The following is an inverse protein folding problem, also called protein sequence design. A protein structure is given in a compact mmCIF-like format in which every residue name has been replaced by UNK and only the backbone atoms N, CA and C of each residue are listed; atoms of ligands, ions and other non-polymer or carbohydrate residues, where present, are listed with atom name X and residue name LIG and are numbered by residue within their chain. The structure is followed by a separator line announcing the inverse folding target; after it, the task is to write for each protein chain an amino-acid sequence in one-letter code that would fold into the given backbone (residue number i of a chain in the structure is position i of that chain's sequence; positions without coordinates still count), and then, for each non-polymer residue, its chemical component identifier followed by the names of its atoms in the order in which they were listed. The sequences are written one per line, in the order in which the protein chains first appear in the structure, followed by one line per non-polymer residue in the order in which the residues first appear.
data_IF_477980927497
#
_entry.id   IF_477980927497
#
_cell.length_a   1.000
_cell.length_b   1.000
_cell.length_c   1.000
_cell.angle_alpha   90.00
_cell.angle_beta   90.00
_cell.angle_gamma   90.00
#
_symmetry.space_group_name_H-M   'P 1'
#
loop_
_entity.id
_entity.type
_entity.pdbx_description
1 polymer ?
#
# COMPACT_ATOMS: atom_id res chain seq x y z
N UNK A 1 18.29 2.23 16.50
CA UNK A 1 18.00 2.03 15.44
C UNK A 1 17.77 3.05 13.99
N UNK A 2 17.87 4.57 14.35
CA UNK A 2 18.27 5.81 13.45
C UNK A 2 19.42 5.53 13.17
N UNK A 3 20.62 5.23 14.05
CA UNK A 3 22.31 5.34 13.34
C UNK A 3 22.06 3.98 12.86
N UNK A 4 21.59 2.72 12.83
CA UNK A 4 21.75 1.51 12.23
C UNK A 4 21.23 2.02 10.69
N UNK A 5 19.83 2.33 10.37
CA UNK A 5 19.49 2.83 8.83
C UNK A 5 20.53 3.58 8.52
N UNK A 6 20.78 4.24 9.17
CA UNK A 6 21.89 5.40 8.46
C UNK A 6 22.86 4.86 8.29
N UNK A 7 23.48 3.84 9.11
CA UNK A 7 24.61 3.54 8.01
C UNK A 7 24.72 2.51 6.94
N UNK A 8 23.50 1.63 6.95
CA UNK A 8 23.29 1.18 5.59
C UNK A 8 22.93 1.65 4.42
N UNK A 9 22.34 3.11 4.69
CA UNK A 9 22.40 4.01 3.65
C UNK A 9 23.51 4.78 3.21
N UNK A 10 24.37 4.94 4.25
CA UNK A 10 25.54 5.45 4.32
C UNK A 10 26.82 4.94 3.31
N UNK A 11 26.59 2.89 3.61
CA UNK A 11 27.36 1.87 2.80
C UNK A 11 26.63 1.68 1.50
N UNK A 12 25.53 2.21 1.01
CA UNK A 12 24.99 1.89 0.04
C UNK A 12 25.62 3.46 -1.18
N UNK A 13 25.64 4.19 -0.10
CA UNK A 13 25.59 5.87 -0.49
C UNK A 13 27.37 5.52 -1.00
N UNK A 14 28.45 4.66 -0.22
CA UNK A 14 29.82 5.02 -0.55
C UNK A 14 29.87 3.79 -1.39
N UNK A 15 29.28 3.04 -2.03
CA UNK A 15 29.24 1.98 -3.28
C UNK A 15 28.69 2.45 -4.11
N UNK A 16 28.28 3.07 -4.58
CA UNK A 16 27.60 4.37 -5.71
C UNK A 16 28.03 5.55 -6.16
N UNK A 17 29.09 5.97 -5.17
CA UNK A 17 29.90 6.57 -5.02
C UNK A 17 31.35 6.23 -5.73
N UNK A 18 31.69 5.48 -5.79
CA UNK A 18 32.25 4.11 -6.28
C UNK A 18 32.07 4.20 -7.81
N UNK A 19 31.22 3.54 -7.96
CA UNK A 19 30.52 3.08 -9.04
C UNK A 19 30.11 4.35 -10.15
N UNK A 20 30.19 5.52 -10.10
CA UNK A 20 29.59 7.05 -10.35
C UNK A 20 30.81 7.28 -11.03
N UNK A 21 32.62 7.17 -10.17
CA UNK A 21 33.30 7.39 -10.81
C UNK A 21 34.00 6.58 -12.23
N UNK A 22 33.34 5.53 -12.60
CA UNK A 22 33.77 4.62 -13.76
C UNK A 22 32.28 4.30 -14.57
N UNK A 23 31.09 4.41 -14.04
CA UNK A 23 29.95 4.64 -14.61
C UNK A 23 30.16 5.06 -16.14
N UNK A 24 29.37 4.68 -17.25
CA UNK A 24 29.25 6.04 -18.26
C UNK A 24 28.41 6.87 -17.70
N UNK A 25 27.79 7.46 -19.17
CA UNK A 25 26.53 8.93 -18.84
C UNK A 25 25.47 7.93 -18.99
N UNK A 26 25.38 7.14 -19.76
CA UNK A 26 24.20 6.38 -20.43
C UNK A 26 24.02 4.82 -19.16
N UNK A 27 24.65 4.78 -18.10
CA UNK A 27 24.22 3.61 -17.36
C UNK A 27 23.83 4.17 -15.81
N UNK A 28 22.94 3.61 -14.93
CA UNK A 28 22.44 3.80 -14.18
C UNK A 28 22.78 3.16 -12.73
N UNK A 29 22.65 3.26 -11.41
CA UNK A 29 22.81 2.97 -10.47
C UNK A 29 21.62 2.68 -9.75
N UNK A 30 20.87 1.45 -9.23
CA UNK A 30 20.31 1.26 -8.56
C UNK A 30 20.43 -0.12 -7.00
N UNK A 31 19.34 -0.55 -6.44
CA UNK A 31 19.48 -1.31 -6.01
C UNK A 31 18.30 -2.13 -5.33
N UNK A 32 18.48 -3.67 -5.51
CA UNK A 32 17.64 -4.47 -5.26
C UNK A 32 16.77 -4.57 -3.69
N UNK A 33 16.31 -3.80 -3.75
CA UNK A 33 15.43 -3.65 -2.01
C UNK A 33 14.84 -4.83 -1.89
N UNK A 34 14.75 -5.18 -0.71
CA UNK A 34 13.31 -6.18 -0.49
C UNK A 34 12.17 -5.69 0.37
N UNK A 35 10.61 -5.63 -0.32
CA UNK A 35 9.50 -4.73 0.74
C UNK A 35 9.82 -5.08 2.41
N UNK A 36 10.40 -5.07 3.16
CA UNK A 36 10.82 -5.26 4.34
C UNK A 36 11.33 -3.42 4.31
N UNK A 37 10.03 -2.98 4.16
CA UNK A 37 10.02 -1.22 4.32
C UNK A 37 10.22 -1.18 5.66
N UNK A 38 10.28 -1.45 6.82
CA UNK A 38 10.35 -1.48 8.22
C UNK A 38 11.88 -1.23 8.93
N UNK A 39 12.75 -2.27 8.18
CA UNK A 39 14.48 -2.46 8.52
C UNK A 39 15.04 -1.79 8.01
N UNK A 40 14.96 -0.87 6.60
CA UNK A 40 15.74 0.15 5.85
C UNK A 40 15.14 1.36 6.17
N UNK A 41 15.78 2.43 6.05
CA UNK A 41 15.09 3.87 5.76
C UNK A 41 15.37 3.91 4.02
N UNK A 42 14.92 3.37 3.22
CA UNK A 42 14.31 3.65 1.73
C UNK A 42 14.85 4.93 1.22
N UNK A 43 14.13 6.25 2.43
CA UNK A 43 14.60 7.46 1.63
C UNK A 43 15.69 7.75 1.24
N UNK A 44 16.49 7.46 2.58
CA UNK A 44 18.09 7.66 3.03
C UNK A 44 18.40 6.88 1.69
N UNK A 45 18.32 5.76 1.75
CA UNK A 45 19.81 4.54 0.96
C UNK A 45 19.14 4.83 -0.23
N UNK A 46 18.10 5.50 -0.60
CA UNK A 46 17.83 5.43 -2.26
C UNK A 46 18.24 7.04 -2.76
N UNK A 47 19.01 7.77 -2.21
CA UNK A 47 19.45 8.91 -2.55
C UNK A 47 20.63 9.43 -3.05
N UNK A 48 21.66 8.10 -3.44
CA UNK A 48 22.13 8.17 -4.23
C UNK A 48 22.65 7.38 -5.48
N UNK A 49 20.84 6.36 -5.82
CA UNK A 49 20.78 5.73 -6.93
C UNK A 49 19.87 6.80 -8.00
N UNK A 50 20.32 6.04 -9.07
CA UNK A 50 19.65 6.91 -10.03
C UNK A 50 18.54 6.49 -10.05
N UNK A 51 17.72 5.12 -10.20
CA UNK A 51 16.15 4.54 -10.25
C UNK A 51 16.37 3.60 -8.69
N UNK A 52 15.11 3.73 -8.25
CA UNK A 52 14.98 2.79 -7.24
C UNK A 52 14.25 1.42 -7.97
N UNK A 53 14.78 -0.01 -6.95
CA UNK A 53 14.26 -1.37 -7.99
C UNK A 53 13.79 -1.98 -6.47
N UNK A 54 13.10 -3.40 -6.16
CA UNK A 54 12.64 -4.00 -5.71
C UNK A 54 12.30 -5.16 -5.77
N UNK A 55 12.63 -6.35 -5.30
CA UNK A 55 12.38 -7.64 -5.08
C UNK A 55 11.20 -7.84 -4.23
N UNK A 56 9.91 -8.36 -5.58
CA UNK A 56 8.89 -8.60 -4.73
C UNK A 56 7.79 -9.95 -4.66
N UNK A 57 8.43 -10.70 -3.75
CA UNK A 57 7.60 -12.20 -3.64
C UNK A 57 6.43 -12.17 -2.84
N UNK A 58 5.76 -12.69 -3.77
CA UNK A 58 4.37 -13.15 -3.23
C UNK A 58 3.17 -14.47 -3.28
N UNK A 59 2.30 -14.48 -2.44
CA UNK A 59 1.48 -15.76 -3.25
C UNK A 59 1.06 -15.92 -4.13
N UNK A 60 0.98 -17.36 -4.60
CA UNK A 60 0.64 -17.91 -6.20
C UNK A 60 -0.56 -18.71 -5.83
N UNK A 61 -0.86 -19.16 -7.67
CA UNK A 61 -2.25 -20.31 -7.06
C UNK A 61 -3.85 -19.37 -5.96
N UNK A 62 -4.11 -19.90 -5.23
CA UNK A 62 -5.72 -19.58 -4.57
C UNK A 62 -4.98 -18.14 -3.50
N UNK A 63 -3.84 -17.92 -3.23
CA UNK A 63 -3.30 -17.22 -2.53
C UNK A 63 -2.85 -16.16 -3.28
N UNK A 64 -2.85 -15.58 -4.26
CA UNK A 64 -2.56 -14.37 -5.59
C UNK A 64 -3.69 -13.20 -5.24
N UNK A 65 -3.50 -12.13 -4.95
CA UNK A 65 -4.42 -11.47 -4.60
C UNK A 65 -4.10 -9.65 -5.14
N UNK A 66 -3.01 -9.90 -5.75
CA UNK A 66 -2.37 -8.53 -5.86
C UNK A 66 -1.84 -7.70 -4.85
N UNK A 67 -2.17 -8.23 -3.69
CA UNK A 67 -1.98 -6.88 -2.61
C UNK A 67 -0.81 -6.62 -2.14
N UNK A 68 0.31 -7.62 -2.41
CA UNK A 68 1.96 -7.35 -1.97
C UNK A 68 2.06 -7.02 -3.17
N UNK A 69 2.13 -6.74 -4.84
CA UNK A 69 2.55 -6.30 -5.62
C UNK A 69 2.42 -4.64 -5.43
N UNK A 70 0.78 -4.55 -5.33
CA UNK A 70 0.56 -3.11 -4.81
C UNK A 70 1.34 -2.42 -3.91
N UNK A 71 0.99 -3.03 -2.64
CA UNK A 71 2.01 -2.27 -1.12
C UNK A 71 3.29 -2.01 -2.06
N UNK A 72 4.25 -3.13 -2.32
CA UNK A 72 5.39 -2.67 -2.45
C UNK A 72 5.62 -1.52 -4.29
N UNK A 73 5.03 -1.63 -4.67
CA UNK A 73 5.21 -0.44 -5.96
C UNK A 73 4.63 0.53 -5.44
N UNK A 74 2.80 1.29 -4.82
CA UNK A 74 3.06 2.10 -4.22
C UNK A 74 3.95 2.76 -2.85
N UNK A 75 4.58 2.22 -2.03
CA UNK A 75 5.48 2.66 -1.45
C UNK A 75 6.99 2.69 -1.84
N UNK A 76 7.22 2.19 -3.07
CA UNK A 76 8.35 2.41 -3.69
C UNK A 76 8.71 3.62 -4.76
N UNK A 77 7.64 3.31 -5.64
CA UNK A 77 7.15 4.62 -6.44
C UNK A 77 7.12 5.92 -5.39
N UNK A 78 7.01 6.30 -4.49
CA UNK A 78 6.84 7.16 -3.62
C UNK A 78 7.96 7.42 -3.01
N UNK A 79 8.76 6.60 -2.70
CA UNK A 79 9.91 7.11 -1.54
C UNK A 79 11.18 8.05 -2.90
N UNK A 80 11.24 7.97 -4.65
CA UNK A 80 11.42 8.84 -5.18
C UNK A 80 10.68 9.51 -6.11
N UNK A 81 9.18 9.17 -5.98
CA UNK A 81 8.36 10.10 -6.63
C UNK A 81 8.34 9.67 -8.24
N UNK A 82 8.55 8.42 -8.93
CA UNK A 82 9.25 8.21 -9.87
C UNK A 82 8.76 6.79 -10.16
N UNK A 83 8.94 6.06 -11.40
CA UNK A 83 8.72 5.15 -12.01
C UNK A 83 9.86 4.19 -11.13
N UNK A 84 10.22 2.72 -11.10
CA UNK A 84 10.96 1.91 -10.74
C UNK A 84 11.07 0.80 -11.50
N UNK A 85 11.80 -0.25 -10.69
CA UNK A 85 12.21 -1.97 -10.96
C UNK A 85 11.77 -2.68 -10.46
N UNK A 86 11.37 -4.05 -11.02
CA UNK A 86 11.61 -5.17 -10.23
C UNK A 86 12.45 -6.10 -10.79
N UNK A 87 13.24 -6.08 -9.65
CA UNK A 87 14.72 -6.51 -10.29
C UNK A 87 14.41 -8.38 -9.88
N UNK A 88 13.24 -8.79 -9.19
CA UNK A 88 13.26 -9.88 -8.54
C UNK A 88 11.92 -10.02 -8.45
N UNK A 89 11.29 -11.29 -9.43
CA UNK A 89 9.64 -12.22 -8.35
C UNK A 89 10.01 -13.05 -9.02
N UNK A 90 8.67 -13.78 -8.52
CA UNK A 90 8.47 -15.11 -8.76
C UNK A 90 8.24 -15.33 -10.09
N UNK A 91 9.12 -16.31 -10.50
CA UNK A 91 8.82 -17.60 -11.72
C UNK A 91 8.13 -18.32 -11.20
N UNK A 92 8.77 -19.71 -10.97
CA UNK A 92 7.80 -21.53 -11.09
C UNK A 92 7.63 -21.16 -9.40
N UNK A 93 8.52 -21.09 -8.57
CA UNK A 93 8.36 -21.48 -7.44
C UNK A 93 9.42 -20.58 -6.31
N UNK A 94 9.35 -20.18 -5.31
CA UNK A 94 9.88 -19.55 -4.26
C UNK A 94 9.77 -20.40 -2.84
N UNK A 95 11.20 -20.44 -1.71
CA UNK A 95 11.52 -21.05 -1.11
C UNK A 95 12.56 -21.80 -1.04
N UNK A 96 13.04 -22.13 -0.06
CA UNK A 96 14.46 -22.94 0.03
C UNK A 96 14.64 -24.38 0.60
N UNK A 97 12.98 -25.29 0.50
CA UNK A 97 12.64 -26.46 0.81
C UNK A 97 11.59 -26.96 -0.43
N UNK A 98 11.56 -27.96 -0.22
CA UNK A 98 10.08 -29.01 -1.20
C UNK A 98 8.79 -28.67 -0.59
N UNK A 99 8.55 -27.82 0.96
CA UNK A 99 7.44 -28.38 1.68
C UNK A 99 6.36 -27.26 1.00
N UNK A 100 7.02 -26.17 0.22
CA UNK A 100 5.71 -25.03 0.27
C UNK A 100 5.57 -24.55 -1.58
N UNK A 101 5.90 -25.25 -2.47
CA UNK A 101 6.18 -25.33 -3.60
C UNK A 101 4.93 -25.24 -4.61
N UNK A 102 4.34 -24.14 -4.74
CA UNK A 102 3.03 -23.57 -5.64
C UNK A 102 3.64 -22.37 -7.06
N UNK A 103 3.87 -23.93 -8.17
CA UNK A 103 3.49 -22.75 -9.28
C UNK A 103 2.58 -22.28 -9.71
N UNK A 104 2.55 -20.84 -9.91
CA UNK A 104 1.56 -20.28 -10.41
C UNK A 104 0.18 -21.33 -11.60
N UNK A 105 -1.03 -20.73 -11.54
CA UNK A 105 -2.10 -21.08 -12.33
C UNK A 105 -1.45 -20.77 -13.71
N UNK A 106 -2.60 -20.83 -14.87
CA UNK A 106 -2.49 -20.61 -16.59
C UNK A 106 -2.88 -18.96 -15.90
N UNK A 107 -2.42 -18.12 -16.76
CA UNK A 107 -2.73 -16.41 -16.67
C UNK A 107 -1.73 -15.66 -15.37
N UNK A 108 -1.48 -16.07 -14.16
CA UNK A 108 -0.82 -15.60 -13.18
C UNK A 108 0.38 -14.65 -13.64
N UNK A 109 1.55 -15.49 -14.33
CA UNK A 109 2.60 -15.04 -14.23
C UNK A 109 2.61 -14.50 -15.39
N UNK A 110 1.68 -14.03 -16.42
CA UNK A 110 1.32 -13.01 -17.04
C UNK A 110 0.65 -11.83 -16.38
N UNK A 111 -0.48 -12.07 -15.69
CA UNK A 111 -1.25 -10.91 -14.77
C UNK A 111 0.32 -10.53 -13.71
N UNK A 112 1.06 -10.92 -13.27
CA UNK A 112 1.39 -10.44 -12.32
C UNK A 112 2.25 -8.87 -13.26
N UNK A 113 3.07 -9.20 -14.10
CA UNK A 113 4.00 -8.18 -15.05
C UNK A 113 3.20 -7.56 -15.22
N UNK A 114 2.33 -7.51 -15.77
CA UNK A 114 1.06 -6.15 -15.93
C UNK A 114 0.64 -5.47 -14.22
N UNK A 115 0.49 -6.30 -13.28
CA UNK A 115 0.23 -5.89 -12.33
C UNK A 115 1.94 -4.94 -11.23
N UNK A 116 2.63 -5.22 -11.70
CA UNK A 116 3.93 -4.63 -11.87
C UNK A 116 3.71 -3.30 -12.43
N UNK A 117 3.68 -3.05 -13.68
CA UNK A 117 3.39 -2.06 -14.54
C UNK A 117 2.32 -1.39 -14.29
N UNK A 118 1.44 -1.41 -13.78
CA UNK A 118 -0.02 -0.84 -13.33
C UNK A 118 0.33 -0.09 -12.27
N UNK A 119 1.31 -0.20 -11.64
CA UNK A 119 2.01 0.45 -9.89
C UNK A 119 2.83 1.08 -10.09
N UNK A 120 3.75 1.52 -11.56
CA UNK A 120 4.48 2.32 -12.05
C UNK A 120 5.98 1.53 -12.15
N UNK A 121 5.91 0.17 -12.47
CA UNK A 121 7.34 -0.62 -12.72
C UNK A 121 7.84 -0.21 -14.34
N UNK A 122 8.85 -0.08 -14.26
CA UNK A 122 9.64 0.24 -15.72
C UNK A 122 10.33 -1.14 -16.36
N UNK A 123 10.11 -2.23 -15.47
CA UNK A 123 10.93 -3.20 -15.45
C UNK A 123 10.40 -4.76 -15.07
N UNK A 124 10.34 -5.54 -15.06
CA UNK A 124 9.86 -6.53 -14.56
C UNK A 124 11.26 -7.75 -14.80
N UNK A 125 11.93 -7.94 -14.01
CA UNK A 125 12.97 -9.53 -13.89
C UNK A 125 12.31 -10.69 -13.23
N UNK A 126 12.68 -11.84 -13.21
CA UNK A 126 12.18 -12.89 -12.70
C UNK A 126 13.60 -13.72 -12.19
N UNK A 127 13.20 -13.51 -10.78
CA UNK A 127 14.14 -14.34 -10.01
C UNK A 127 14.07 -16.02 -10.19
N UNK A 128 15.12 -16.71 -10.80
CA UNK A 128 16.12 -16.22 -12.03
C UNK A 128 15.86 -16.88 -13.27
N UNK A 129 16.61 -16.98 -14.39
CA UNK A 129 16.49 -18.04 -15.34
C UNK A 129 15.83 -19.49 -15.43
N UNK A 130 16.85 -20.15 -14.53
CA UNK A 130 16.85 -21.59 -14.45
C UNK A 130 16.53 -21.67 -13.29
N UNK A 131 16.47 -23.11 -12.63
CA UNK A 131 16.63 -23.97 -11.35
C UNK A 131 17.90 -24.30 -11.18
N UNK A 132 18.09 -24.06 -10.28
CA UNK A 132 19.90 -24.56 -9.68
C UNK A 132 19.91 -25.59 -9.21
N UNK A 133 21.02 -26.85 -9.64
CA UNK A 133 21.20 -27.96 -9.39
C UNK A 133 21.58 -28.42 -8.02
N UNK A 134 22.39 -27.21 -6.93
CA UNK A 134 22.85 -27.17 -6.26
C UNK A 134 22.91 -25.98 -5.14
N UNK A 135 23.13 -26.15 -3.66
CA UNK A 135 22.51 -24.84 -3.44
C UNK A 135 21.19 -24.83 -2.21
N UNK A 136 21.05 -23.65 -1.66
CA UNK A 136 19.99 -23.54 -0.87
C UNK A 136 18.76 -23.34 -1.19
N UNK A 137 18.67 -22.74 -2.79
CA UNK A 137 17.88 -22.26 -3.57
C UNK A 137 17.49 -23.12 -4.80
N UNK A 138 17.85 -24.41 -4.42
CA UNK A 138 17.49 -25.59 -5.53
C UNK A 138 16.07 -25.67 -5.57
N UNK A 139 14.89 -25.47 -4.41
CA UNK A 139 13.75 -25.41 -4.72
C UNK A 139 13.11 -24.05 -5.39
N UNK A 140 14.22 -22.91 -5.00
CA UNK A 140 13.49 -21.75 -5.92
C UNK A 140 13.59 -21.60 -7.10
N UNK A 141 12.49 -22.42 -7.88
CA UNK A 141 12.64 -22.59 -9.30
C UNK A 141 12.54 -20.92 -10.36
N UNK A 142 13.13 -20.90 -11.06
CA UNK A 142 13.32 -20.08 -11.96
C UNK A 142 12.32 -20.46 -13.54
N UNK A 143 12.62 -19.77 -15.04
CA UNK A 143 11.19 -19.40 -15.66
C UNK A 143 11.87 -21.05 -16.12
N UNK A 144 13.23 -21.76 -16.38
CA UNK A 144 13.60 -22.68 -17.08
C UNK A 144 13.43 -23.81 -15.62
N UNK A 145 13.24 -25.22 -15.64
CA UNK A 145 12.99 -26.32 -14.68
C UNK A 145 14.85 -27.08 -14.89
N UNK A 146 15.12 -27.70 -13.91
CA UNK A 146 16.12 -28.30 -13.47
C UNK A 146 16.45 -28.78 -14.97
N UNK A 147 15.97 -29.35 -15.91
CA UNK A 147 16.63 -30.50 -17.17
C UNK A 147 16.67 -29.23 -18.40
N UNK A 148 16.69 -27.45 -17.76
CA UNK A 148 16.44 -26.46 -18.85
C UNK A 148 16.01 -26.82 -20.24
N UNK A 149 14.86 -27.48 -20.07
CA UNK A 149 13.98 -27.16 -21.56
C UNK A 149 12.98 -26.76 -21.37
N UNK A 150 11.98 -26.38 -22.06
CA UNK A 150 10.91 -25.10 -22.39
C UNK A 150 9.42 -25.95 -21.67
N UNK A 151 8.90 -24.81 -20.83
CA UNK A 151 7.96 -25.91 -20.33
C UNK A 151 6.56 -24.93 -20.44
N UNK A 152 5.35 -24.79 -19.36
CA UNK A 152 4.36 -24.20 -19.38
C UNK A 152 4.69 -22.67 -18.90
N UNK A 153 5.81 -22.44 -17.84
CA UNK A 153 5.78 -21.44 -16.86
C UNK A 153 7.05 -20.43 -18.47
N UNK A 154 7.79 -21.26 -19.23
CA UNK A 154 8.43 -20.53 -19.63
C UNK A 154 7.80 -20.15 -21.29
N UNK A 155 6.74 -20.96 -21.29
CA UNK A 155 6.04 -20.38 -22.43
C UNK A 155 5.23 -19.34 -22.24
N UNK A 156 4.63 -18.71 -21.27
CA UNK A 156 3.29 -17.89 -20.70
C UNK A 156 4.27 -16.59 -20.46
N UNK A 157 5.56 -16.99 -19.83
CA UNK A 157 6.48 -16.00 -19.96
C UNK A 157 7.07 -15.75 -21.47
N UNK A 158 7.01 -15.80 -22.45
CA UNK A 158 7.53 -15.90 -23.78
C UNK A 158 6.23 -15.37 -24.14
N UNK A 159 5.14 -15.44 -23.76
CA UNK A 159 3.18 -14.95 -24.74
C UNK A 159 3.77 -13.44 -23.90
N UNK A 160 3.89 -13.17 -22.37
CA UNK A 160 3.84 -11.64 -22.18
C UNK A 160 5.17 -10.65 -22.74
N UNK A 161 6.20 -11.64 -23.09
CA UNK A 161 7.27 -11.04 -23.77
C UNK A 161 7.07 -10.25 -25.13
N UNK A 162 6.25 -11.37 -25.68
CA UNK A 162 5.57 -10.66 -27.06
C UNK A 162 4.49 -9.80 -27.12
N UNK A 163 3.66 -9.96 -26.04
CA UNK A 163 3.09 -9.02 -25.92
C UNK A 163 3.97 -7.46 -25.84
N UNK A 164 4.59 -7.42 -24.86
CA UNK A 164 5.26 -6.51 -24.24
C UNK A 164 5.76 -5.68 -25.23
N UNK A 165 6.51 -6.45 -26.64
CA UNK A 165 7.12 -5.89 -27.85
C UNK A 165 6.26 -4.74 -28.14
N UNK A 166 5.04 -5.46 -28.28
CA UNK A 166 4.15 -4.58 -29.22
C UNK A 166 3.17 -3.41 -28.22
N UNK A 167 3.32 -3.58 -27.12
CA UNK A 167 2.36 -2.59 -26.18
C UNK A 167 3.29 -1.48 -25.52
N UNK A 168 4.61 -2.43 -25.12
CA UNK A 168 5.17 -1.81 -24.10
C UNK A 168 5.41 0.01 -23.97
N UNK A 169 6.10 0.28 -25.51
CA UNK A 169 6.00 1.56 -25.22
C UNK A 169 4.60 2.49 -25.22
N UNK A 170 3.55 2.10 -24.50
CA UNK A 170 2.12 2.50 -24.17
C UNK A 170 2.27 2.43 -22.66
N UNK A 171 2.99 1.12 -22.19
CA UNK A 171 2.78 1.22 -20.77
C UNK A 171 3.91 1.64 -19.97
N UNK A 172 5.15 1.93 -20.44
CA UNK A 172 5.92 2.42 -19.63
C UNK A 172 6.10 3.95 -19.19
N UNK A 173 6.55 4.25 -18.49
CA UNK A 173 6.87 5.52 -17.35
C UNK A 173 4.92 5.65 -17.28
N UNK A 174 4.45 5.01 -16.71
CA UNK A 174 3.28 5.28 -16.01
C UNK A 174 3.23 6.47 -15.35
N UNK A 175 2.58 7.60 -14.97
CA UNK A 175 2.59 9.01 -14.31
C UNK A 175 1.06 8.32 -13.39
N UNK A 176 1.29 8.11 -11.77
CA UNK A 176 0.05 7.87 -11.25
C UNK A 176 -0.09 9.27 -10.67
N UNK A 177 -1.49 9.86 -10.58
CA UNK A 177 -1.94 10.72 -9.60
C UNK A 177 -2.59 10.77 -8.43
N UNK A 178 -2.37 9.73 -6.81
CA UNK A 178 -3.66 9.89 -6.36
C UNK A 178 -4.05 10.81 -5.41
N UNK A 179 -4.93 10.70 -4.48
CA UNK A 179 -5.21 11.99 -4.11
C UNK A 179 -5.42 11.30 -2.65
N UNK A 180 -5.20 10.46 -2.21
CA UNK A 180 -5.01 9.91 -1.11
C UNK A 180 -3.39 9.32 -0.22
N UNK A 181 -2.75 9.83 1.21
CA UNK A 181 -1.78 9.27 1.05
C UNK A 181 -1.92 8.66 2.29
N UNK A 182 -1.30 7.46 2.31
CA UNK A 182 -0.69 6.67 3.81
C UNK A 182 0.54 7.19 4.50
N UNK A 183 0.66 8.14 5.77
CA UNK A 183 2.32 8.48 6.40
C UNK A 183 2.57 7.21 6.85
N UNK A 184 3.67 6.77 6.17
CA UNK A 184 4.60 5.59 7.17
C UNK A 184 5.97 6.31 7.45
N UNK A 185 6.13 6.08 9.21
CA UNK A 185 6.95 6.59 10.15
C UNK A 185 7.50 5.24 10.29
N UNK A 186 8.84 4.82 10.41
CA UNK A 186 9.79 4.30 10.65
C UNK A 186 10.19 4.61 12.20
N UNK A 187 9.99 5.90 12.61
CA UNK A 187 9.95 5.92 14.14
C UNK A 187 8.98 5.92 15.24
N UNK A 188 8.10 5.23 14.22
CA UNK A 188 6.60 5.36 15.32
C UNK A 188 6.12 3.65 14.77
N UNK A 189 6.97 3.13 13.78
CA UNK A 189 7.17 1.71 13.77
C UNK A 189 8.16 0.86 14.94
N UNK A 190 9.29 1.68 15.06
CA UNK A 190 10.34 1.32 16.09
C UNK A 190 9.66 1.54 17.62
N UNK A 191 9.21 2.56 17.52
CA UNK A 191 8.82 3.10 18.72
C UNK A 191 7.41 2.15 19.56
N UNK A 192 6.42 1.53 18.67
CA UNK A 192 5.36 0.41 18.60
C UNK A 192 6.12 -0.78 19.06
N UNK A 193 7.30 -1.20 17.84
CA UNK A 193 7.80 -2.54 18.38
C UNK A 193 8.25 -2.35 19.03
N UNK A 194 9.31 -1.82 19.86
CA UNK A 194 9.79 -1.80 21.26
C UNK A 194 8.78 -1.53 22.40
N UNK A 195 8.03 -0.89 22.24
CA UNK A 195 6.63 -0.83 23.25
C UNK A 195 5.26 -1.39 22.71
N UNK A 196 5.39 -2.39 22.11
CA UNK A 196 3.92 -3.30 21.57
C UNK A 196 2.74 -2.51 21.64
N UNK A 197 1.30 -2.67 21.38
CA UNK A 197 0.23 -2.77 21.92
C UNK A 197 -0.87 -4.35 21.72
N UNK A 198 -0.07 -4.91 20.94
CA UNK A 198 -0.87 -6.49 20.47
C UNK A 198 1.17 -7.45 20.47
N UNK A 199 0.65 -8.39 20.28
CA UNK A 199 1.67 -10.04 19.46
C UNK A 199 1.84 -10.00 18.35
N UNK A 200 3.22 -10.03 17.88
CA UNK A 200 3.72 -10.15 17.23
C UNK A 200 5.69 -9.31 16.49
N UNK A 201 5.94 -9.78 15.42
CA UNK A 201 6.69 -8.77 15.08
C UNK A 201 5.89 -7.72 13.81
N UNK A 202 6.87 -6.80 13.55
CA UNK A 202 6.85 -5.54 12.92
C UNK A 202 5.13 -4.89 13.01
N UNK A 203 5.09 -4.68 14.24
CA UNK A 203 3.53 -4.41 14.62
C UNK A 203 2.81 -3.55 13.69
N UNK A 204 3.45 -2.03 13.83
CA UNK A 204 2.98 -1.00 13.02
C UNK A 204 2.98 -1.40 11.48
N UNK A 205 3.55 -2.07 11.07
CA UNK A 205 3.63 -2.36 9.32
C UNK A 205 1.98 -3.94 9.26
N UNK A 206 1.89 -5.17 10.27
CA UNK A 206 1.36 -6.23 9.81
C UNK A 206 -0.20 -5.72 10.87
N UNK A 207 0.03 -4.66 11.64
CA UNK A 207 -1.44 -4.53 12.19
C UNK A 207 -1.67 -3.52 12.01
N UNK A 208 -1.71 -2.50 11.04
CA UNK A 208 -1.73 -1.43 11.12
C UNK A 208 -1.33 -0.76 9.38
N UNK A 209 -0.73 -0.09 8.90
CA UNK A 209 -0.70 -0.41 7.71
C UNK A 209 -0.98 -1.13 6.74
N UNK A 210 -0.54 -2.08 6.75
CA UNK A 210 -0.64 -3.34 6.08
C UNK A 210 -2.61 -3.10 5.82
N UNK A 211 -3.37 -3.77 6.70
CA UNK A 211 -4.47 -3.82 6.72
C UNK A 211 -5.76 -2.31 6.23
N UNK A 212 -5.20 -1.55 6.16
CA UNK A 212 -5.42 -0.10 6.27
C UNK A 212 -4.86 0.08 4.33
N UNK A 213 -4.30 0.03 4.34
CA UNK A 213 -3.66 -0.28 2.69
C UNK A 213 -4.79 -1.01 2.50
N UNK A 214 -5.01 -2.42 2.47
CA UNK A 214 -5.45 -3.44 1.97
C UNK A 214 -6.66 -3.14 1.56
N UNK A 215 -7.12 -2.32 2.65
CA UNK A 215 -9.13 -1.73 2.79
C UNK A 215 -8.72 -0.55 1.24
N UNK A 216 -8.12 0.17 1.49
CA UNK A 216 -8.26 0.82 0.06
C UNK A 216 -8.26 0.13 -1.34
N UNK A 217 -7.15 -0.58 -1.52
CA UNK A 217 -6.92 -1.34 -2.67
C UNK A 217 -7.94 -1.93 -3.42
N UNK A 218 -8.59 -2.84 -2.07
CA UNK A 218 -9.83 -3.69 -2.74
C UNK A 218 -10.94 -2.99 -3.04
N UNK A 219 -10.94 -1.61 -2.30
CA UNK A 219 -11.82 -0.43 -3.18
C UNK A 219 -11.50 0.22 -4.22
N UNK A 220 -10.79 -0.01 -4.77
CA UNK A 220 -9.71 0.62 -6.02
C UNK A 220 -9.40 2.06 -5.90
N UNK A 221 -9.17 2.33 -4.75
CA UNK A 221 -8.01 3.52 -4.19
C UNK A 221 -6.95 3.53 -4.21
N UNK A 222 -6.63 4.07 -5.57
CA UNK A 222 -5.19 4.62 -5.57
C UNK A 222 -4.27 5.09 -4.91
N UNK A 223 -3.33 5.05 -3.92
CA UNK A 223 -2.79 5.58 -2.90
C UNK A 223 -0.82 5.89 -3.27
N UNK A 224 -0.25 7.20 -2.98
CA UNK A 224 0.91 6.92 -2.30
C UNK A 224 1.22 7.09 -0.94
N UNK A 225 2.41 6.59 -0.70
CA UNK A 225 3.09 6.90 0.88
C UNK A 225 3.61 8.26 0.76
N UNK A 226 3.59 8.65 1.70
CA UNK A 226 4.25 10.24 2.35
C UNK A 226 5.31 9.85 3.91
N UNK A 227 6.18 10.56 3.97
CA UNK A 227 7.50 10.41 4.77
C UNK A 227 7.45 11.45 5.78
N UNK A 228 7.40 11.31 7.40
CA UNK A 228 7.47 12.53 8.11
C UNK A 228 8.70 13.56 7.68
N UNK A 229 9.72 13.12 7.46
CA UNK A 229 10.93 13.99 6.70
C UNK A 229 10.90 14.46 5.19
N UNK A 230 9.98 13.99 4.26
CA UNK A 230 9.52 14.79 3.18
C UNK A 230 8.33 14.87 3.33
N UNK A 231 7.47 15.20 4.04
CA UNK A 231 5.91 15.28 3.79
C UNK A 231 5.49 16.37 3.44
N UNK A 232 4.32 16.23 2.30
CA UNK A 232 4.14 17.08 1.28
C UNK A 232 2.41 17.02 1.26
N UNK A 233 1.70 17.30 2.26
CA UNK A 233 0.41 17.15 2.64
C UNK A 233 -0.42 17.70 1.66
N UNK A 234 -0.13 19.22 1.34
CA UNK A 234 -0.82 19.44 0.07
C UNK A 234 -1.50 18.84 -1.23
N UNK A 235 -0.82 17.85 -1.73
CA UNK A 235 -1.02 17.54 -2.91
C UNK A 235 -1.94 16.28 -2.70
N UNK A 236 -2.81 15.49 -1.48
CA UNK A 236 -3.49 14.71 -1.51
C UNK A 236 -4.79 15.93 -0.58
N UNK A 237 -5.68 15.08 -1.08
CA UNK A 237 -7.58 15.35 -0.55
C UNK A 237 -7.43 14.37 1.02
N UNK A 238 -7.05 13.58 0.94
CA UNK A 238 -6.97 12.60 2.34
C UNK A 238 -5.69 12.21 2.69
N UNK A 239 -5.07 12.31 3.99
CA UNK A 239 -4.12 11.79 4.60
C UNK A 239 -4.53 10.77 5.65
N UNK A 240 -3.95 9.29 5.59
CA UNK A 240 -4.01 8.24 6.46
C UNK A 240 -2.84 8.22 7.30
N UNK A 241 -2.95 8.37 8.63
CA UNK A 241 -1.89 8.22 9.12
C UNK A 241 -1.99 7.35 10.73
N UNK A 242 -1.71 5.91 10.40
CA UNK A 242 -2.07 4.76 10.93
C UNK A 242 -2.00 4.68 12.89
N UNK A 243 -0.83 5.00 13.11
CA UNK A 243 -0.43 5.37 14.47
C UNK A 243 0.72 6.11 14.88
N UNK A 244 0.88 7.27 14.54
CA UNK A 244 2.23 8.82 14.19
C UNK A 244 2.63 8.65 15.66
N UNK A 245 2.92 7.31 16.36
CA UNK A 245 3.44 7.12 17.87
C UNK A 245 4.73 8.12 18.20
N UNK A 246 5.22 8.06 17.86
CA UNK A 246 6.62 8.58 17.94
C UNK A 246 6.53 10.14 16.57
N UNK A 247 6.64 11.62 17.66
CA UNK A 247 6.85 12.41 16.06
C UNK A 247 7.26 14.21 17.07
N UNK A 248 8.11 14.55 16.28
CA UNK A 248 8.31 16.01 16.77
C UNK A 248 7.20 17.08 16.95
N UNK A 249 7.12 17.70 17.36
CA UNK A 249 5.78 18.96 17.55
C UNK A 249 5.85 19.58 16.12
N UNK A 250 6.56 19.51 15.19
CA UNK A 250 6.83 20.47 14.09
C UNK A 250 6.07 19.46 13.01
N UNK A 251 5.54 17.99 13.16
CA UNK A 251 5.07 17.36 12.32
C UNK A 251 3.76 17.20 12.57
N UNK A 252 3.36 17.46 13.91
CA UNK A 252 2.06 17.52 14.60
C UNK A 252 1.30 18.41 14.14
N UNK A 253 1.73 20.01 14.61
CA UNK A 253 1.81 21.11 14.02
C UNK A 253 1.28 21.10 12.56
N UNK A 254 2.12 20.75 11.33
CA UNK A 254 2.16 20.56 10.11
C UNK A 254 0.65 19.88 10.11
N UNK A 255 0.34 18.77 10.36
CA UNK A 255 -0.87 17.87 10.64
C UNK A 255 -1.99 18.89 10.76
N UNK A 256 -2.33 19.34 11.73
CA UNK A 256 -3.26 20.19 12.08
C UNK A 256 -3.06 21.83 11.08
N UNK A 257 -2.38 21.99 10.82
CA UNK A 257 -2.35 22.87 9.55
C UNK A 257 -3.09 22.44 8.52
N UNK A 258 -2.19 21.36 7.99
CA UNK A 258 -2.80 20.87 6.97
C UNK A 258 -4.29 20.83 6.64
N UNK A 259 -5.01 20.10 7.59
CA UNK A 259 -5.90 19.96 8.21
C UNK A 259 -7.06 21.24 8.38
N UNK A 260 -6.41 22.35 8.78
CA UNK A 260 -7.03 24.07 9.12
C UNK A 260 -7.47 24.44 7.50
N UNK A 261 -6.70 24.07 6.62
CA UNK A 261 -6.44 24.62 5.27
C UNK A 261 -7.49 23.74 4.01
N UNK A 262 -8.61 22.67 4.77
CA UNK A 262 -9.29 21.98 3.92
C UNK A 262 -8.82 20.40 3.85
N UNK A 263 -7.53 20.50 4.34
CA UNK A 263 -7.37 18.63 4.17
C UNK A 263 -7.88 17.69 5.07
N UNK A 264 -8.36 16.45 4.45
CA UNK A 264 -9.09 15.48 5.38
C UNK A 264 -7.71 14.35 6.11
N UNK A 265 -8.09 14.37 7.20
CA UNK A 265 -7.17 13.50 8.00
C UNK A 265 -8.01 12.00 8.59
N UNK A 266 -7.03 10.71 8.28
CA UNK A 266 -7.95 9.89 9.23
C UNK A 266 -6.45 9.35 10.57
N UNK A 267 -6.64 9.39 11.37
CA UNK A 267 -5.65 9.44 12.46
C UNK A 267 -5.79 7.96 13.72
N UNK A 268 -5.33 7.16 13.25
CA UNK A 268 -4.99 6.21 14.38
C UNK A 268 -4.94 6.04 15.62
N UNK A 269 -5.54 5.35 16.79
CA UNK A 269 -4.74 5.65 18.06
C UNK A 269 -3.20 5.38 18.63
N UNK A 270 -2.90 5.86 19.60
CA UNK A 270 -1.43 6.39 19.97
C UNK A 270 -0.73 7.61 19.28
N UNK A 271 -1.53 7.81 18.11
CA UNK A 271 -0.83 9.15 17.58
C UNK A 271 -0.60 10.68 18.32
N UNK A 272 0.28 11.07 18.21
CA UNK A 272 0.96 12.24 18.93
C UNK A 272 1.17 12.01 20.24
N UNK A 273 1.15 10.64 21.14
CA UNK A 273 1.61 10.03 22.03
C UNK A 273 3.16 10.40 22.74
N UNK A 274 4.02 10.29 21.70
CA UNK A 274 5.41 10.23 22.39
C UNK A 274 5.90 11.66 21.73
N UNK A 275 6.92 12.38 21.67
CA UNK A 275 7.98 13.32 21.25
C UNK A 275 8.68 12.26 20.56
N UNK A 276 9.79 13.03 19.58
CA UNK A 276 11.10 12.42 18.36
C UNK A 276 12.21 11.98 19.33
N UNK A 277 12.49 11.99 20.83
CA UNK A 277 13.09 10.88 21.30
C UNK A 277 12.23 9.97 22.19
N UNK A 278 10.96 9.80 21.78
CA UNK A 278 10.18 8.02 21.94
C UNK A 278 9.82 8.88 23.82
N UNK A 279 9.71 9.85 24.06
CA UNK A 279 9.48 9.83 25.70
C UNK A 279 7.71 10.84 25.68
N UNK A 280 7.07 10.33 26.75
CA UNK A 280 5.69 10.19 26.38
C UNK A 280 5.43 11.73 26.58
N UNK A 281 4.58 12.10 26.21
CA UNK A 281 4.41 13.99 26.15
C UNK A 281 3.79 13.84 27.99
N UNK A 282 3.76 14.78 28.72
CA UNK A 282 3.11 14.92 29.74
C UNK A 282 2.45 15.93 29.78
N UNK A 283 1.05 16.05 28.91
CA UNK A 283 -0.03 16.54 28.85
C UNK A 283 -1.35 15.81 28.59
N UNK A 284 -2.62 16.97 28.39
CA UNK A 284 -3.41 15.28 28.17
C UNK A 284 -3.62 15.29 26.91
N UNK A 285 -3.53 13.83 26.13
CA UNK A 285 -3.41 13.39 25.05
C UNK A 285 -5.06 13.88 24.17
N UNK A 286 -4.65 13.89 22.47
CA UNK A 286 -3.51 13.55 21.88
C UNK A 286 -2.69 14.71 21.84
N UNK A 287 -2.22 15.79 22.66
CA UNK A 287 -0.94 16.32 22.82
C UNK A 287 -1.32 17.82 22.26
N UNK A 288 -0.47 18.19 20.96
CA UNK A 288 -0.62 18.93 20.40
C UNK A 288 -1.85 19.00 19.17
N UNK A 289 -2.39 17.78 19.04
CA UNK A 289 -3.27 17.48 17.93
C UNK A 289 -5.21 17.40 18.80
N UNK A 290 -4.84 17.53 20.18
CA UNK A 290 -6.33 17.93 20.73
C UNK A 290 -7.09 18.85 19.96
N UNK A 291 -6.82 19.65 19.92
CA UNK A 291 -7.72 20.85 19.41
C UNK A 291 -8.17 20.98 17.61
N UNK A 292 -7.37 20.31 16.90
CA UNK A 292 -8.02 19.78 15.83
C UNK A 292 -8.63 18.01 16.53
N UNK A 293 -8.19 17.13 17.13
CA UNK A 293 -8.89 16.24 16.70
C UNK A 293 -10.10 16.17 18.02
N UNK A 294 -10.86 17.37 18.51
CA UNK A 294 -12.13 18.22 19.08
C UNK A 294 -12.63 17.02 20.30
N UNK A 295 -10.63 16.50 21.18
CA UNK A 295 -11.57 15.66 22.37
C UNK A 295 -9.99 15.46 23.09
N UNK A 296 -10.19 14.49 24.17
CA UNK A 296 -8.71 14.17 24.98
C UNK A 296 -9.08 12.57 25.72
N UNK A 297 -8.08 12.16 26.09
CA UNK A 297 -8.23 11.02 26.79
C UNK A 297 -7.24 11.07 27.61
N UNK A 298 -7.02 10.40 29.03
CA UNK A 298 -5.78 10.35 29.67
C UNK A 298 -6.03 8.44 30.28
N UNK A 299 -6.71 7.59 29.79
CA UNK A 299 -6.79 6.07 29.66
C UNK A 299 -7.38 5.16 28.77
N UNK A 300 -6.77 4.18 28.89
CA UNK A 300 -6.53 3.23 27.92
C UNK A 300 -6.75 2.04 28.18
N UNK A 301 -7.20 1.22 27.07
CA UNK A 301 -6.88 -0.75 27.74
C UNK A 301 -6.68 -1.00 26.58
N UNK A 302 -5.97 -2.80 26.89
CA UNK A 302 -5.85 -3.93 25.82
C UNK A 302 -7.69 -4.28 25.58
N UNK A 303 -8.12 -4.61 24.54
CA UNK A 303 -9.36 -5.19 24.17
C UNK A 303 -8.88 -6.60 23.59
N UNK A 304 -9.38 -8.03 23.41
CA UNK A 304 -9.27 -8.80 22.69
C UNK A 304 -10.48 -8.97 21.19
N UNK A 305 -11.55 -8.44 21.60
CA UNK A 305 -12.70 -8.28 20.09
C UNK A 305 -13.87 -7.74 20.81
N UNK A 306 -13.95 -6.58 20.62
CA UNK A 306 -15.48 -6.24 21.03
C UNK A 306 -16.08 -5.66 19.54
N UNK A 307 -18.04 -5.73 19.60
CA UNK A 307 -18.57 -5.04 18.47
C UNK A 307 -18.44 -3.86 18.31
N UNK A 308 -18.76 -3.05 17.29
CA UNK A 308 -19.26 -1.55 17.28
C UNK A 308 -20.37 -1.82 17.69
N UNK A 309 -21.24 -0.99 18.22
CA UNK A 309 -23.00 -0.88 18.76
C UNK A 309 -23.64 -0.41 17.55
N UNK A 310 -24.95 -1.23 17.30
CA UNK A 310 -25.74 -0.86 16.52
C UNK A 310 -25.10 -1.02 14.64
N UNK A 311 -23.55 -1.71 14.47
CA UNK A 311 -23.16 -1.44 13.25
C UNK A 311 -23.51 -0.47 12.22
N UNK A 312 -22.34 0.66 12.32
CA UNK A 312 -22.84 2.03 12.21
C UNK A 312 -22.11 1.66 10.61
N UNK A 313 -21.33 0.71 10.18
CA UNK A 313 -20.98 0.84 9.37
C UNK A 313 -21.55 -0.16 8.06
N UNK A 314 -22.39 -1.17 8.70
CA UNK A 314 -23.48 -2.17 7.60
C UNK A 314 -22.61 -3.35 7.25
N UNK A 315 -21.20 -3.66 7.99
CA UNK A 315 -20.40 -4.65 7.48
C UNK A 315 -20.97 -5.79 8.10
N UNK A 316 -20.62 -6.90 7.76
CA UNK A 316 -21.09 -8.72 8.53
C UNK A 316 -20.99 -8.48 10.08
N UNK A 317 -21.48 -9.20 11.31
CA UNK A 317 -21.04 -9.48 12.07
C UNK A 317 -20.19 -10.19 12.61
N UNK A 318 -19.39 -10.99 11.79
CA UNK A 318 -18.13 -11.38 11.68
C UNK A 318 -16.93 -10.08 11.95
N UNK A 319 -17.13 -9.14 10.74
CA UNK A 319 -16.55 -7.86 10.54
C UNK A 319 -16.49 -7.30 11.64
N UNK A 320 -17.72 -6.73 12.09
CA UNK A 320 -18.06 -5.55 13.13
C UNK A 320 -16.98 -6.19 14.20
N UNK A 321 -15.36 -5.80 14.10
CA UNK A 321 -14.98 -5.73 15.20
C UNK A 321 -14.19 -4.72 15.54
N UNK A 322 -14.14 -4.18 16.69
CA UNK A 322 -12.60 -2.99 17.38
C UNK A 322 -11.82 -4.63 17.93
N UNK A 323 -10.43 -4.05 17.87
CA UNK A 323 -9.35 -5.28 18.29
C UNK A 323 -8.32 -4.32 18.78
N UNK A 324 -7.39 -5.21 19.94
CA UNK A 324 -6.19 -4.53 20.04
C UNK A 324 -5.87 -3.71 21.23
N UNK A 325 -6.83 -2.42 21.51
CA UNK A 325 -6.62 -1.20 21.70
C UNK A 325 -7.98 -0.52 22.01
N UNK A 326 -7.88 0.13 23.26
CA UNK A 326 -9.16 0.98 23.41
C UNK A 326 -8.78 2.43 24.29
N UNK A 327 -8.59 3.44 23.16
CA UNK A 327 -8.69 4.65 24.15
C UNK A 327 -9.38 5.32 24.68
N UNK A 328 -10.21 5.51 26.24
CA UNK A 328 -10.94 6.65 26.51
C UNK A 328 -11.72 7.64 26.35
N UNK A 329 -11.30 8.23 25.06
CA UNK A 329 -11.97 9.50 24.30
C UNK A 329 -12.72 10.01 25.28
N UNK A 330 -13.03 11.05 25.61
CA UNK A 330 -13.59 12.38 25.69
C UNK A 330 -14.21 13.52 25.13
N UNK A 331 -15.32 13.42 23.97
CA UNK A 331 -14.99 14.76 23.39
C UNK A 331 -15.53 16.14 23.79
N UNK A 332 -14.96 17.46 23.05
CA UNK A 332 -15.33 18.42 23.64
C UNK A 332 -15.55 19.16 22.52
N UNK A 333 -15.68 19.04 21.28
CA UNK A 333 -16.20 19.30 19.62
C UNK A 333 -16.30 18.08 18.77
N UNK A 334 -15.69 17.28 18.96
CA UNK A 334 -15.97 15.89 18.13
C UNK A 334 -16.86 15.22 18.15
N UNK A 335 -17.56 15.04 17.43
CA UNK A 335 -18.69 14.17 16.69
C UNK A 335 -18.50 12.40 17.08
N UNK A 336 -19.22 11.98 17.53
CA UNK A 336 -19.24 10.43 17.65
C UNK A 336 -19.70 10.46 16.37
N UNK A 337 -18.83 9.10 15.89
CA UNK A 337 -18.84 8.45 14.56
C UNK A 337 -19.39 6.57 15.26
N UNK A 338 -18.89 5.97 16.29
CA UNK A 338 -19.02 4.84 16.12
C UNK A 338 -18.65 4.75 18.41
N UNK A 339 -19.45 3.93 18.45
CA UNK A 339 -19.30 3.29 20.01
C UNK A 339 -18.90 1.51 20.14
N UNK A 340 -18.36 1.28 21.06
CA UNK A 340 -18.36 -0.19 21.27
C UNK A 340 -19.29 -0.83 21.83
N UNK A 341 -20.01 -1.66 21.60
CA UNK A 341 -20.88 -2.73 21.93
C UNK A 341 -20.36 -3.23 23.66
N UNK A 342 -20.03 -2.59 24.61
CA UNK A 342 -19.89 -3.19 25.97
C UNK A 342 -20.57 -2.17 27.14
N UNK A 343 -20.86 -2.68 28.11
CA UNK A 343 -21.15 -2.01 29.15
C UNK A 343 -20.94 -0.94 29.67
N UNK A 344 -19.41 -1.18 29.96
CA UNK A 344 -17.95 -0.54 30.08
C UNK A 344 -17.83 0.33 29.56
N UNK A 345 -16.91 -0.26 28.38
CA UNK A 345 -16.36 0.50 27.01
C UNK A 345 -17.09 1.37 25.67
N UNK A 346 -18.58 1.27 26.08
CA UNK A 346 -19.80 1.67 25.01
C UNK A 346 -20.04 3.06 25.75
N UNK A 347 -19.36 3.45 26.71
CA UNK A 347 -19.21 4.97 27.35
C UNK A 347 -18.14 5.84 26.70
N UNK A 348 -17.51 5.47 26.30
CA UNK A 348 -16.39 6.16 25.40
C UNK A 348 -16.37 5.22 23.87
N UNK A 349 -16.26 6.84 22.89
CA UNK A 349 -16.59 6.48 21.57
C UNK A 349 -15.02 5.24 20.83
N UNK A 350 -15.25 4.90 20.18
CA UNK A 350 -14.15 4.12 19.15
C UNK A 350 -13.77 5.38 17.97
N UNK A 351 -14.69 5.83 17.45
CA UNK A 351 -14.08 6.36 16.57
C UNK A 351 -15.09 8.20 16.57
N UNK A 352 -14.28 8.80 16.54
CA UNK A 352 -14.92 10.57 16.50
C UNK A 352 -14.46 11.21 15.09
N UNK A 353 -15.35 12.22 14.41
CA UNK A 353 -14.61 13.25 13.48
C UNK A 353 -14.90 14.53 13.61
N UNK A 354 -13.95 15.08 14.05
CA UNK A 354 -14.05 16.87 14.23
C UNK A 354 -13.84 17.30 12.64
N UNK A 355 -14.78 18.35 12.61
CA UNK A 355 -14.15 19.48 11.76
C UNK A 355 -13.50 20.80 12.43
N UNK A 356 -12.19 20.85 11.77
CA UNK A 356 -11.64 21.58 11.93
C UNK A 356 -10.81 22.65 10.96
N UNK A 357 -10.94 24.39 11.22
CA UNK A 357 -10.99 25.13 9.69
C UNK A 357 -11.67 24.67 9.11
N UNK A 358 -11.15 24.10 7.85
CA UNK A 358 -11.85 24.13 6.47
C UNK A 358 -12.00 22.31 6.34
N UNK A 359 -11.20 21.85 7.05
CA UNK A 359 -11.27 20.31 6.73
C UNK A 359 -11.51 19.12 8.04
N UNK A 360 -11.41 17.75 8.11
CA UNK A 360 -11.70 16.91 9.12
C UNK A 360 -10.60 16.37 9.58
N UNK A 361 -10.46 16.04 11.23
CA UNK A 361 -9.66 15.10 11.52
C UNK A 361 -10.74 14.17 12.00
N UNK A 362 -10.73 12.80 11.85
CA UNK A 362 -11.49 11.17 12.26
C UNK A 362 -10.85 10.51 13.03
N UNK A 363 -10.83 10.60 14.03
CA UNK A 363 -9.80 9.99 14.91
C UNK A 363 -10.39 8.14 14.80
N UNK A 364 -9.32 7.01 15.14
CA UNK A 364 -9.49 5.60 15.64
C UNK A 364 -9.23 5.36 16.36
N UNK A 365 -9.47 5.20 17.60
CA UNK A 365 -9.41 5.28 19.21
C UNK A 365 -9.10 3.46 19.35
N UNK A 366 -9.05 2.80 18.16
CA UNK A 366 -8.73 0.96 18.42
C UNK A 366 -8.49 0.37 17.39
N UNK A 367 -8.31 -0.89 16.95
CA UNK A 367 -7.71 -1.45 15.63
C UNK A 367 -8.96 -2.20 14.95
N UNK A 368 -9.47 -1.97 13.78
CA UNK A 368 -10.65 -2.40 12.89
C UNK A 368 -9.77 -3.18 12.01
N UNK A 369 -11.04 -4.02 11.57
CA UNK A 369 -11.10 -5.31 11.05
C UNK A 369 -11.26 -5.26 9.27
N UNK A 370 -10.58 -5.37 8.20
CA UNK A 370 -10.14 -4.96 7.14
C UNK A 370 -11.68 -4.03 6.59
N UNK A 371 -12.93 -4.50 6.28
CA UNK A 371 -14.49 -4.22 6.07
C UNK A 371 -14.62 -2.90 6.84
N UNK A 372 -14.24 -2.84 8.03
CA UNK A 372 -14.30 -1.39 8.81
C UNK A 372 -13.63 -0.63 8.33
N UNK A 373 -12.43 -0.58 8.31
CA UNK A 373 -11.76 0.33 7.33
C UNK A 373 -11.99 0.57 5.97
N UNK A 374 -12.44 -0.24 5.35
CA UNK A 374 -13.38 0.21 3.97
C UNK A 374 -14.19 0.90 4.08
N UNK A 375 -15.58 0.45 4.72
CA UNK A 375 -16.47 1.62 5.08
C UNK A 375 -15.79 2.73 5.43
N UNK A 376 -15.37 2.68 6.52
CA UNK A 376 -14.47 4.47 6.93
C UNK A 376 -13.75 4.96 5.66
N UNK A 377 -12.88 4.54 5.47
CA UNK A 377 -12.26 5.13 4.04
C UNK A 377 -13.18 5.64 2.98
N UNK A 378 -14.22 4.94 2.81
CA UNK A 378 -15.60 5.03 1.74
C UNK A 378 -16.08 6.87 2.28
N UNK A 379 -16.69 6.27 3.47
CA UNK A 379 -16.88 8.04 4.18
C UNK A 379 -16.04 8.87 3.74
N UNK A 380 -14.89 8.73 4.18
CA UNK A 380 -14.05 10.20 4.13
C UNK A 380 -13.30 10.20 2.97
N UNK A 381 -13.28 9.42 1.94
CA UNK A 381 -13.01 9.76 0.56
C UNK A 381 -14.04 10.43 -0.04
N UNK A 382 -15.08 10.29 -0.20
CA UNK A 382 -16.52 11.06 -0.11
C UNK A 382 -16.68 12.32 0.37
N UNK A 383 -16.44 12.64 1.92
CA UNK A 383 -16.26 13.95 2.29
C UNK A 383 -15.02 14.66 1.69
N UNK A 384 -13.92 14.07 1.58
CA UNK A 384 -12.89 14.79 1.03
C UNK A 384 -13.20 15.08 -0.88
N UNK A 385 -14.41 14.85 -1.36
CA UNK A 385 -14.88 14.83 -2.52
C UNK A 385 -14.12 14.15 -3.35
N UNK A 386 -13.62 13.06 -3.19
CA UNK A 386 -12.52 12.32 -4.09
C UNK A 386 -13.65 11.30 -4.41
N UNK A 387 -13.44 11.38 -6.19
CA UNK A 387 -14.35 10.64 -7.13
C UNK A 387 -13.36 9.82 -8.17
N UNK A 388 -13.27 8.93 -8.16
CA UNK A 388 -12.92 7.56 -9.46
C UNK A 388 -13.84 6.72 -9.59
N UNK A 389 -14.29 7.06 -11.35
CA UNK A 389 -14.83 5.50 -11.72
C UNK A 389 -14.28 4.41 -11.38
N UNK A 390 -12.70 3.82 -10.66
CA UNK A 390 -12.68 2.26 -10.65
C UNK A 390 -13.34 2.12 -9.06
N UNK A 391 -13.59 3.03 -8.68
CA UNK A 391 -14.29 2.83 -7.34
C UNK A 391 -15.50 2.32 -7.21
N UNK A 392 -16.17 2.02 -8.66
CA UNK A 392 -17.19 1.07 -8.52
C UNK A 392 -17.26 -0.32 -9.04
N UNK A 393 -15.84 -0.71 -9.31
CA UNK A 393 -15.38 -2.27 -8.67
C UNK A 393 -15.03 -2.63 -7.41
N UNK A 394 -14.47 -3.74 -7.30
CA UNK A 394 -14.21 -4.15 -5.77
C UNK A 394 -13.76 -5.26 -6.11
N UNK A 395 -12.63 -5.90 -5.03
CA UNK A 395 -11.59 -7.16 -5.09
C UNK A 395 -13.01 -8.36 -5.30
N UNK A 396 -12.28 -9.39 -6.26
CA UNK A 396 -11.04 -9.25 -7.03
C UNK A 396 -10.94 -8.79 -8.05
N UNK A 397 -11.81 -7.97 -8.60
CA UNK A 397 -11.89 -6.80 -9.72
C UNK A 397 -11.07 -5.70 -9.30
N UNK A 398 -9.70 -5.33 -9.69
CA UNK A 398 -8.48 -4.68 -9.32
C UNK A 398 -8.57 -3.65 -10.49
N UNK A 399 -8.45 -2.23 -10.80
CA UNK A 399 -8.36 -1.16 -11.42
C UNK A 399 -6.80 -0.51 -11.20
N UNK A 400 -5.88 -0.47 -12.02
CA UNK A 400 -4.88 0.48 -11.81
C UNK A 400 -4.95 1.31 -12.72
N UNK A 401 -4.38 2.65 -12.53
CA UNK A 401 -4.93 3.89 -13.62
C UNK A 401 -3.64 4.40 -14.14
N UNK A 402 -3.20 5.24 -14.75
CA UNK A 402 -2.51 6.29 -14.69
C UNK A 402 -1.82 7.08 -16.22
N UNK A 403 -1.33 7.94 -16.23
CA UNK A 403 -1.32 8.62 -17.51
C UNK A 403 0.65 8.02 -18.11
N UNK A 404 0.47 7.81 -19.32
CA UNK A 404 1.61 7.22 -20.04
C UNK A 404 1.81 8.40 -20.74
N UNK A 405 3.31 8.00 -21.26
CA UNK A 405 4.50 9.18 -22.39
C UNK A 405 3.62 10.01 -23.07
N UNK A 406 2.82 8.90 -24.06
CA UNK A 406 1.94 9.39 -24.96
C UNK A 406 1.02 10.57 -24.32
N UNK A 407 0.71 11.08 -23.03
CA UNK A 407 -0.20 11.69 -22.72
C UNK A 407 -1.76 10.88 -22.55
N UNK A 408 -1.88 9.87 -22.44
CA UNK A 408 -3.16 9.10 -22.78
C UNK A 408 -3.43 8.25 -21.29
N UNK A 409 -4.53 8.44 -20.85
CA UNK A 409 -4.89 7.56 -19.56
C UNK A 409 -5.08 6.27 -19.78
N UNK A 410 -3.96 5.30 -19.11
CA UNK A 410 -4.05 4.04 -19.08
C UNK A 410 -4.59 3.16 -18.09
N UNK A 411 -5.50 1.95 -18.25
CA UNK A 411 -6.45 1.58 -17.05
C UNK A 411 -6.04 0.10 -17.33
N UNK A 412 -5.79 -0.46 -15.90
CA UNK A 412 -5.41 -2.16 -16.19
C UNK A 412 -6.60 -2.55 -14.98
N UNK A 413 -7.22 -3.34 -15.48
CA UNK A 413 -8.12 -4.16 -14.96
C UNK A 413 -7.97 -5.81 -14.76
N UNK A 414 -7.61 -6.17 -13.63
CA UNK A 414 -7.35 -7.19 -13.10
C UNK A 414 -8.32 -8.46 -12.59
N UNK A 415 -8.41 -9.45 -12.76
CA UNK A 415 -9.17 -10.41 -12.04
C UNK A 415 -8.19 -11.58 -10.90
N UNK A 416 -8.42 -11.01 -9.66
CA UNK A 416 -7.77 -11.79 -9.38
C UNK A 416 -8.00 -13.26 -8.69
N UNK A 417 -8.93 -13.91 -9.24
CA UNK A 417 -9.72 -15.11 -8.97
C UNK A 417 -9.80 -16.19 -10.04
N UNK A 418 -10.75 -17.46 -9.31
CA UNK A 418 -10.25 -18.47 -10.65
C UNK A 418 -11.91 -18.49 -11.51
N UNK A 419 -12.52 -17.65 -11.05
CA UNK A 419 -13.91 -17.39 -11.92
C UNK A 419 -14.07 -16.43 -12.67
N UNK A 420 -14.84 -16.59 -14.13
CA UNK A 420 -14.94 -15.07 -14.84
C UNK A 420 -15.79 -13.98 -14.33
N UNK A 421 -15.34 -12.92 -14.18
CA UNK A 421 -16.34 -12.32 -13.68
C UNK A 421 -16.86 -11.36 -14.56
N UNK A 422 -17.67 -10.44 -14.80
CA UNK A 422 -18.65 -9.70 -15.41
C UNK A 422 -18.68 -7.83 -14.83
N UNK A 423 -18.75 -7.32 -15.56
CA UNK A 423 -19.04 -5.56 -15.18
C UNK A 423 -19.19 -4.82 -16.02
N UNK A 424 -19.76 -3.58 -16.03
CA UNK A 424 -19.81 -2.46 -16.72
C UNK A 424 -18.84 -1.44 -16.69
N UNK A 425 -18.08 -1.50 -17.79
CA UNK A 425 -16.92 -0.29 -18.42
C UNK A 425 -17.35 1.04 -17.24
N UNK A 426 -16.04 1.39 -16.48
CA UNK A 426 -16.46 2.65 -15.37
C UNK A 426 -16.17 4.20 -16.15
N UNK A 427 -14.90 4.16 -17.31
CA UNK A 427 -14.44 5.12 -17.94
C UNK A 427 -15.52 5.38 -18.84
N UNK A 428 -14.88 6.32 -19.79
CA UNK A 428 -15.87 7.00 -20.83
C UNK A 428 -15.68 6.01 -22.34
N UNK A 429 -14.43 5.48 -22.39
CA UNK A 429 -14.37 5.00 -23.55
C UNK A 429 -12.69 3.96 -23.03
N UNK A 430 -12.52 3.33 -24.21
CA UNK A 430 -11.26 2.79 -24.17
C UNK A 430 -10.69 1.70 -24.86
N UNK A 431 -9.49 1.86 -25.57
CA UNK A 431 -9.17 0.77 -26.86
C UNK A 431 -8.51 0.04 -25.59
N UNK A 432 -8.77 -1.22 -26.01
CA UNK A 432 -8.05 -2.87 -25.49
C UNK A 432 -6.98 -3.11 -26.47
N UNK A 433 -5.38 -1.94 -25.84
CA UNK A 433 -4.06 -2.79 -26.35
C UNK A 433 -3.62 -3.84 -26.83
N UNK A 434 -3.82 -5.15 -26.38
CA UNK A 434 -3.76 -6.44 -26.45
C UNK A 434 -4.66 -6.82 -27.64
N UNK A 435 -5.86 -6.47 -27.85
CA UNK A 435 -7.10 -7.31 -28.81
C UNK A 435 -7.13 -6.01 -29.42
N UNK A 436 -7.25 -4.73 -29.46
CA UNK A 436 -7.93 -3.86 -30.58
C UNK A 436 -8.95 -3.64 -30.15
N UNK A 437 -10.20 -4.40 -29.29
CA UNK A 437 -11.32 -4.14 -28.62
C UNK A 437 -11.51 -2.66 -28.03
N UNK A 438 -12.61 -2.02 -28.75
CA UNK A 438 -13.29 -0.34 -28.29
C UNK A 438 -13.95 -1.19 -27.22
N UNK A 439 -14.29 -0.90 -26.02
CA UNK A 439 -15.23 -0.09 -24.98
C UNK A 439 -15.93 1.17 -25.13
N UNK A 440 -17.04 1.33 -24.17
CA UNK A 440 -17.72 2.43 -23.78
C UNK A 440 -17.98 2.30 -22.76
N UNK A 441 -18.70 2.95 -21.90
CA UNK A 441 -19.21 3.40 -20.28
C UNK A 441 -20.10 2.97 -20.33
N UNK A 442 -20.32 1.96 -19.11
CA UNK A 442 -21.58 1.03 -19.45
C UNK A 442 -22.02 -0.60 -20.10
N UNK A 443 -20.58 -0.34 -20.96
CA UNK A 443 -21.02 -1.72 -21.83
C UNK A 443 -20.13 -3.06 -21.38
N UNK A 444 -20.44 -4.14 -21.27
CA UNK A 444 -20.47 -5.27 -20.66
C UNK A 444 -19.14 -5.59 -21.09
N UNK A 445 -18.41 -5.75 -19.82
CA UNK A 445 -16.75 -6.66 -19.87
C UNK A 445 -17.13 -8.03 -19.39
N UNK A 446 -16.47 -8.75 -19.82
CA UNK A 446 -15.96 -10.47 -19.11
C UNK A 446 -14.55 -10.47 -19.14
N UNK A 447 -13.77 -10.54 -18.16
CA UNK A 447 -11.97 -10.81 -17.78
C UNK A 447 -12.55 -12.60 -17.33
N UNK A 448 -11.41 -13.15 -17.96
CA UNK A 448 -11.64 -14.56 -17.72
C UNK A 448 -10.59 -14.72 -16.23
N UNK A 449 -10.67 -16.00 -15.72
CA UNK A 449 -10.10 -16.29 -14.71
C UNK A 449 -8.66 -15.56 -14.52
N UNK A 450 -8.07 -14.73 -13.85
CA UNK A 450 -6.67 -14.44 -13.87
C UNK A 450 -5.86 -13.81 -14.95
N UNK A 451 -7.07 -13.40 -15.51
CA UNK A 451 -6.90 -12.49 -16.85
C UNK A 451 -6.76 -11.42 -16.57
N UNK A 452 -6.05 -10.07 -17.50
CA UNK A 452 -5.82 -8.37 -17.34
C UNK A 452 -6.64 -8.31 -19.20
N UNK A 453 -7.10 -6.91 -18.53
CA UNK A 453 -7.25 -6.00 -19.90
C UNK A 453 -6.89 -4.91 -19.71
N UNK A 454 -6.22 -4.04 -20.35
CA UNK A 454 -5.03 -3.33 -20.78
C UNK A 454 -5.79 -1.79 -21.70
N UNK A 455 -6.45 -0.94 -21.14
CA UNK A 455 -7.59 -0.02 -22.01
C UNK A 455 -6.81 1.53 -21.99
N UNK A 456 -6.49 2.02 -23.65
CA UNK A 456 -6.23 3.47 -23.30
C UNK A 456 -7.03 4.08 -24.01
N UNK A 457 -7.61 5.55 -23.56
CA UNK A 457 -8.59 6.20 -24.06
C UNK A 457 -8.24 7.97 -25.01
#
# INVERSE_FOLDING_TARGET
ERYKRKVIADYLTWQADIVRKYKRPDQFITHCFMPAVFDLDQIASGRHLDVMSINVYHGSQDELTGEEIAFAGDYFRSVKQSNYLITETNAQTIGWDSKYQKPPYDGQLRMNVYAHLGSGANMVEYWHWHSLHYGQETYWKGVFSHDLEPNRAYNEVSRTAHELEKVGSHLVNLKKQNKIAILYSHDAAWGLQFMPFADGSHIYHNRLVLPMHKALYRMNAGVDFIFPEKSVFSNYSLVIIPSLYVAPDSLLVKIVDYVKNGGHVVLGFKSGFCNEYNAVRPVMMPGPLREACGFWYQEFSSISALPLKDNPFGVSEEDNKATDWCEFLIPETAEVVARYDHSFFGKYPAVTTNRFGKGTVTYVGTNLTIPLYEALFRREIEKAGISDPAMQLHYPLIVKSGTNDLGRQVHYFFNYSSEPHKFAYPFAKGNDLLTGTNYLRGQMVTLAPWDVLITEE
#
